data_IF_269385951495
#
_entry.id   IF_269385951495
#
_cell.length_a   1.000
_cell.length_b   1.000
_cell.length_c   1.000
_cell.angle_alpha   90.00
_cell.angle_beta   90.00
_cell.angle_gamma   90.00
#
_symmetry.space_group_name_H-M   'P 1'
#
loop_
_entity.id
_entity.type
_entity.pdbx_description
1 polymer ?
#
# COMPACT_ATOMS: atom_id res chain seq x y z
N UNK A 1 62.95 -3.36 22.14
CA UNK A 1 63.21 -3.47 20.58
C UNK A 1 62.62 -5.20 20.69
N UNK A 2 61.54 -5.79 20.65
CA UNK A 2 60.72 -5.89 18.98
C UNK A 2 59.00 -5.43 19.67
N UNK A 3 58.43 -5.08 18.60
CA UNK A 3 56.56 -5.13 18.80
C UNK A 3 56.31 -6.26 17.45
N UNK A 4 55.38 -6.85 17.92
CA UNK A 4 54.70 -7.69 17.51
C UNK A 4 53.28 -7.12 16.47
N UNK A 5 53.32 -7.12 15.30
CA UNK A 5 52.23 -6.33 14.62
C UNK A 5 51.01 -6.89 14.52
N UNK A 6 50.00 -6.91 15.30
CA UNK A 6 49.03 -7.10 15.24
C UNK A 6 47.70 -5.88 13.80
N UNK A 7 48.26 -6.56 13.00
CA UNK A 7 47.16 -6.70 11.53
C UNK A 7 46.20 -6.80 11.64
N UNK A 8 45.28 -6.02 12.48
CA UNK A 8 43.87 -6.17 12.03
C UNK A 8 43.46 -6.57 10.74
N UNK A 9 43.10 -7.25 10.17
CA UNK A 9 42.47 -7.38 8.82
C UNK A 9 41.33 -6.74 8.72
N UNK A 10 41.36 -5.17 8.17
CA UNK A 10 39.74 -4.30 7.99
C UNK A 10 38.88 -4.84 7.23
N UNK A 11 37.67 -5.62 7.71
CA UNK A 11 36.81 -5.90 7.35
C UNK A 11 36.05 -4.44 6.64
N UNK A 12 35.88 -4.64 5.26
CA UNK A 12 35.45 -3.66 4.03
C UNK A 12 33.87 -3.83 4.31
N UNK A 13 33.65 -2.38 5.42
CA UNK A 13 33.18 -1.61 5.89
C UNK A 13 31.36 -1.84 4.65
N UNK A 14 30.89 -2.88 3.92
CA UNK A 14 29.70 -2.46 3.03
C UNK A 14 29.15 -1.35 3.80
N UNK A 15 28.99 0.08 2.78
CA UNK A 15 28.31 1.11 2.85
C UNK A 15 26.59 0.35 2.55
N UNK A 16 26.00 0.83 3.75
CA UNK A 16 24.39 0.66 3.26
C UNK A 16 24.13 1.66 2.34
N UNK A 17 23.79 0.40 1.02
CA UNK A 17 22.65 1.35 -0.22
C UNK A 17 21.70 2.13 0.58
N UNK A 18 21.55 3.22 0.29
CA UNK A 18 20.43 4.17 0.26
C UNK A 18 19.36 3.58 -1.01
N UNK A 19 18.83 3.07 -0.54
CA UNK A 19 17.88 2.48 -1.32
C UNK A 19 16.80 1.18 -0.92
N UNK A 20 17.23 0.40 0.02
CA UNK A 20 16.23 -0.78 0.56
C UNK A 20 15.12 -0.30 1.61
N UNK A 21 14.55 0.74 1.34
CA UNK A 21 13.74 0.74 2.16
C UNK A 21 12.38 -0.15 1.86
N UNK A 22 11.28 -1.14 2.71
CA UNK A 22 10.31 -1.88 1.88
C UNK A 22 9.59 -0.66 0.27
N UNK A 23 10.05 -1.39 -0.55
CA UNK A 23 9.17 -0.59 -1.62
C UNK A 23 7.62 -1.03 -1.67
N UNK A 24 6.71 -0.17 -1.02
CA UNK A 24 5.36 0.03 -0.58
C UNK A 24 5.00 -0.35 -2.53
N UNK A 25 4.94 -1.79 -2.40
CA UNK A 25 4.58 -2.13 -4.02
C UNK A 25 2.60 -1.74 -3.99
N UNK A 26 2.77 -0.53 -5.10
CA UNK A 26 1.86 0.39 -5.04
C UNK A 26 0.54 -0.91 -5.09
N UNK A 27 -0.15 -1.19 -4.61
CA UNK A 27 -1.16 -2.47 -4.62
C UNK A 27 -2.32 -1.17 -5.60
N UNK A 28 -2.53 -1.59 -6.73
CA UNK A 28 -3.25 -1.05 -7.53
C UNK A 28 -4.76 -2.04 -8.07
N UNK A 29 -5.61 -0.98 -7.26
CA UNK A 29 -7.04 -1.67 -6.73
C UNK A 29 -7.90 -2.24 -7.90
N UNK A 30 -7.91 -3.55 -7.87
CA UNK A 30 -8.79 -4.24 -9.26
C UNK A 30 -9.76 -3.14 -8.79
N UNK A 31 -11.06 -3.09 -8.12
CA UNK A 31 -12.31 -2.30 -8.28
C UNK A 31 -11.68 -0.55 -7.45
N UNK A 32 -11.92 0.28 -8.36
CA UNK A 32 -12.24 1.43 -8.15
C UNK A 32 -12.81 2.31 -8.08
N UNK A 33 -13.59 2.82 -6.83
CA UNK A 33 -15.18 3.40 -6.74
C UNK A 33 -15.14 4.74 -6.52
N UNK A 34 -15.01 5.83 -7.43
CA UNK A 34 -14.92 7.18 -7.09
C UNK A 34 -16.10 8.09 -7.14
N UNK A 35 -16.62 8.98 -6.10
CA UNK A 35 -17.55 9.99 -6.34
C UNK A 35 -18.78 8.99 -7.17
N UNK A 36 -18.90 8.03 -6.82
CA UNK A 36 -20.17 7.00 -7.08
C UNK A 36 -21.86 7.55 -6.98
N UNK A 37 -22.28 8.49 -7.98
CA UNK A 37 -24.12 8.86 -7.64
C UNK A 37 -24.88 8.49 -8.29
N UNK A 38 -26.03 7.76 -8.30
CA UNK A 38 -27.01 6.99 -8.69
C UNK A 38 -28.53 7.60 -8.60
N UNK A 39 -29.17 7.94 -9.58
CA UNK A 39 -30.94 8.37 -9.06
C UNK A 39 -31.80 7.28 -10.12
N UNK A 40 -33.06 7.18 -9.36
CA UNK A 40 -34.37 6.53 -10.63
C UNK A 40 -35.22 7.52 -10.24
N UNK A 41 -34.82 8.39 -12.06
CA UNK A 41 -35.84 9.52 -12.27
C UNK A 41 -35.17 10.69 -11.22
N UNK A 42 -35.81 11.16 -10.46
CA UNK A 42 -35.83 12.26 -9.89
C UNK A 42 -35.20 11.73 -8.40
N UNK A 43 -35.20 10.63 -7.62
CA UNK A 43 -34.92 10.04 -6.80
C UNK A 43 -33.21 9.26 -6.38
N UNK A 44 -32.71 10.53 -5.91
CA UNK A 44 -31.10 10.05 -5.60
C UNK A 44 -30.87 8.81 -4.65
N UNK A 45 -30.75 7.54 -4.99
CA UNK A 45 -29.90 6.12 -4.38
C UNK A 45 -28.99 6.26 -3.69
N UNK A 46 -28.23 6.81 -4.45
CA UNK A 46 -26.29 6.78 -4.04
C UNK A 46 -25.50 7.74 -4.48
N UNK A 47 -25.01 8.69 -3.37
CA UNK A 47 -24.59 10.01 -3.63
C UNK A 47 -22.86 10.44 -3.05
N UNK A 48 -22.16 10.74 -4.09
CA UNK A 48 -20.57 10.27 -3.65
C UNK A 48 -19.99 9.52 -3.32
N UNK A 49 -20.00 8.54 -3.21
CA UNK A 49 -19.60 7.14 -2.60
C UNK A 49 -18.12 6.89 -3.20
N UNK A 50 -17.28 6.19 -2.32
CA UNK A 50 -16.32 5.99 -2.56
C UNK A 50 -15.64 4.64 -1.89
N UNK A 51 -14.72 3.64 -2.99
CA UNK A 51 -14.27 2.60 -1.79
C UNK A 51 -13.34 1.87 -2.87
N UNK A 52 -12.32 1.13 -2.88
CA UNK A 52 -11.53 0.18 -3.22
C UNK A 52 -11.34 -1.03 -3.07
N UNK A 53 -11.08 -1.56 -3.33
CA UNK A 53 -10.88 -3.00 -3.16
C UNK A 53 -9.46 -3.68 -4.03
N UNK A 54 -8.66 -4.18 -3.04
CA UNK A 54 -7.58 -5.03 -3.57
C UNK A 54 -7.31 -6.11 -4.31
N UNK A 55 -6.55 -6.25 -4.69
CA UNK A 55 -6.56 -7.75 -5.65
C UNK A 55 -6.68 -8.62 -4.58
N UNK A 56 -7.72 -9.99 -4.30
CA UNK A 56 -7.70 -10.53 -3.22
C UNK A 56 -8.87 -10.25 -2.31
N UNK A 57 -8.56 -9.05 -2.30
CA UNK A 57 -10.07 -8.48 -0.85
C UNK A 57 -11.46 -9.19 -1.17
N UNK A 58 -11.90 -9.46 0.09
CA UNK A 58 -13.35 -9.94 -0.08
C UNK A 58 -14.16 -8.56 0.19
N UNK A 59 -14.90 -7.14 -0.59
CA UNK A 59 -15.35 -6.19 0.71
C UNK A 59 -17.23 -6.77 0.29
N UNK A 60 -17.72 -6.85 1.90
CA UNK A 60 -19.02 -6.52 2.26
C UNK A 60 -19.78 -5.55 1.75
N UNK A 61 -20.68 -5.08 1.73
CA UNK A 61 -21.55 -4.13 1.63
C UNK A 61 -22.64 -4.57 2.00
N UNK A 62 -23.13 -4.15 3.20
CA UNK A 62 -24.40 -4.23 3.43
C UNK A 62 -25.27 -2.78 4.52
N UNK A 63 -26.21 -2.84 4.49
CA UNK A 63 -27.24 -2.13 4.94
C UNK A 63 -28.62 -2.33 4.82
N UNK A 64 -29.83 -1.56 5.39
CA UNK A 64 -31.21 -1.65 5.46
C UNK A 64 -31.20 -1.95 4.32
N UNK A 65 -32.67 -2.67 3.90
CA UNK A 65 -33.45 -2.88 2.64
C UNK A 65 -33.22 -1.45 1.85
N UNK A 66 -32.49 -0.90 0.68
CA UNK A 66 -32.74 0.06 0.02
C UNK A 66 -31.09 1.00 0.12
N UNK A 67 -30.41 0.55 0.74
CA UNK A 67 -29.19 1.15 0.83
C UNK A 67 -28.34 0.82 -0.76
#
# INVERSE_FOLDING_TARGET
MTRLDGQVLQADAVSPRPGSGPSSQQLVPTVDIRQASLAYRSTPVLSGVNGSVAPGEALALVGPNGS
#
